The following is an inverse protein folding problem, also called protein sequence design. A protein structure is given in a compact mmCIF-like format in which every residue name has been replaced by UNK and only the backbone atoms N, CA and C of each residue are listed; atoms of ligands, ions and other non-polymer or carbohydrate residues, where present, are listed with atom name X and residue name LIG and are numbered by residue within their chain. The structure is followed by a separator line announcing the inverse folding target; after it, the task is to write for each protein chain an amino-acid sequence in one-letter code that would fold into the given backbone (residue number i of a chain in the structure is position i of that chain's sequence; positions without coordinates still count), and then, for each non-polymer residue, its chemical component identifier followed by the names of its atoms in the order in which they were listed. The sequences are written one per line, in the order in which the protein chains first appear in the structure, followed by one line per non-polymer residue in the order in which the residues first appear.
data_IF_205802767600
#
_entry.id   IF_205802767600
#
_cell.length_a   1.000
_cell.length_b   1.000
_cell.length_c   1.000
_cell.angle_alpha   90.00
_cell.angle_beta   90.00
_cell.angle_gamma   90.00
#
_symmetry.space_group_name_H-M   'P 1'
#
loop_
_entity.id
_entity.type
_entity.pdbx_description
1 polymer ?
#
# COMPACT_ATOMS: atom_id res chain seq x y z
N UNK A 1 -21.73 22.44 -2.26
CA UNK A 1 -21.03 21.33 -2.54
C UNK A 1 -20.26 21.24 -3.96
N UNK A 2 -19.61 21.37 -4.31
CA UNK A 2 -18.93 20.58 -6.11
C UNK A 2 -18.30 20.01 -5.53
N UNK A 3 -18.79 19.01 -6.19
CA UNK A 3 -17.94 17.49 -7.03
C UNK A 3 -16.69 18.00 -7.72
N UNK A 4 -15.84 17.94 -6.94
CA UNK A 4 -14.55 18.00 -7.84
C UNK A 4 -14.71 16.83 -8.93
N UNK A 5 -14.94 17.17 -10.03
CA UNK A 5 -14.53 16.27 -11.07
C UNK A 5 -12.63 15.71 -11.42
N UNK A 6 -12.61 14.78 -10.76
CA UNK A 6 -10.84 14.14 -10.95
C UNK A 6 -10.71 14.71 -12.39
N UNK A 7 -9.53 15.58 -12.54
CA UNK A 7 -8.89 15.51 -13.88
C UNK A 7 -7.84 14.55 -14.09
N UNK A 8 -8.26 13.24 -14.82
CA UNK A 8 -7.38 12.33 -14.95
C UNK A 8 -5.83 12.81 -15.24
N UNK A 9 -5.14 13.81 -15.72
CA UNK A 9 -3.89 14.08 -15.77
C UNK A 9 -3.43 14.80 -15.06
N UNK A 10 -3.90 15.07 -13.63
CA UNK A 10 -3.27 15.80 -12.53
C UNK A 10 -2.30 14.79 -11.33
N UNK A 11 -3.46 13.17 -11.71
CA UNK A 11 -3.42 12.20 -10.54
C UNK A 11 -1.60 11.60 -10.89
N UNK A 12 -1.57 11.63 -12.55
CA UNK A 12 -0.29 10.59 -13.21
C UNK A 12 0.94 10.97 -12.68
N UNK A 13 1.24 12.69 -12.39
CA UNK A 13 2.42 12.92 -12.49
C UNK A 13 3.79 11.91 -11.87
N UNK A 14 3.55 11.48 -10.19
CA UNK A 14 4.67 10.70 -10.48
C UNK A 14 5.44 9.44 -10.79
N UNK A 15 3.84 8.80 -11.63
CA UNK A 15 4.17 7.79 -12.06
C UNK A 15 5.02 7.99 -13.53
N UNK A 16 5.26 9.44 -13.99
CA UNK A 16 6.09 9.82 -15.04
C UNK A 16 7.12 9.32 -14.96
N UNK A 17 7.58 9.57 -13.71
CA UNK A 17 9.14 8.99 -13.35
C UNK A 17 9.52 7.99 -14.16
N UNK A 18 8.58 6.79 -14.22
CA UNK A 18 8.82 5.31 -14.61
C UNK A 18 7.96 4.79 -15.84
N UNK A 19 7.14 6.16 -16.17
CA UNK A 19 5.85 5.76 -17.32
C UNK A 19 6.16 6.34 -18.73
N UNK A 20 7.38 5.38 -19.35
CA UNK A 20 7.54 5.39 -20.56
C UNK A 20 6.66 4.60 -21.16
N UNK A 21 5.44 4.97 -21.89
CA UNK A 21 4.92 4.10 -23.04
C UNK A 21 4.54 3.11 -22.36
N UNK A 22 3.23 3.20 -21.22
CA UNK A 22 2.35 1.53 -20.83
C UNK A 22 1.66 0.89 -22.13
N UNK A 23 1.98 -0.48 -22.38
CA UNK A 23 0.93 -1.36 -23.20
C UNK A 23 -0.98 -0.46 -23.50
N UNK A 24 -0.76 -0.63 -24.86
CA UNK A 24 -2.17 -0.57 -24.95
C UNK A 24 -3.30 -1.54 -24.31
N UNK A 25 -2.99 -2.29 -24.29
CA UNK A 25 -3.58 -3.59 -23.92
C UNK A 25 -3.43 -3.40 -22.12
N UNK A 26 -2.33 -3.37 -21.44
CA UNK A 26 -2.67 -2.50 -20.03
C UNK A 26 -3.39 -1.76 -19.65
N UNK A 27 -3.39 -0.46 -20.65
CA UNK A 27 -4.02 0.86 -20.25
C UNK A 27 -5.70 0.65 -20.45
N UNK A 28 -6.20 -0.49 -21.57
CA UNK A 28 -7.69 -0.68 -21.50
C UNK A 28 -7.74 -1.64 -20.51
N UNK A 29 -7.61 -2.51 -19.92
CA UNK A 29 -7.52 -3.43 -18.89
C UNK A 29 -7.59 -2.74 -17.43
N UNK A 30 -6.57 -1.25 -17.33
CA UNK A 30 -6.68 -0.55 -16.19
C UNK A 30 -8.41 0.38 -16.23
N UNK A 31 -8.68 0.87 -17.51
CA UNK A 31 -10.13 1.41 -17.79
C UNK A 31 -11.22 0.55 -17.29
N UNK A 32 -10.57 -0.74 -16.68
CA UNK A 32 -12.71 -1.13 -16.03
C UNK A 32 -13.00 -1.18 -15.48
N UNK A 33 -14.18 -1.43 -15.22
CA UNK A 33 -14.99 -0.95 -14.24
C UNK A 33 -14.66 -1.46 -12.48
N UNK A 34 -13.53 -3.01 -12.65
CA UNK A 34 -13.00 -3.30 -11.76
C UNK A 34 -12.21 -3.04 -11.02
N UNK A 35 -11.33 -2.26 -11.86
CA UNK A 35 -9.71 -1.32 -11.27
C UNK A 35 -10.37 0.42 -11.29
N UNK A 36 -11.05 0.82 -12.25
CA UNK A 36 -11.74 2.03 -11.30
C UNK A 36 -12.49 2.25 -10.48
N UNK A 37 -12.72 1.03 -9.37
CA UNK A 37 -13.29 1.13 -8.50
C UNK A 37 -12.33 1.60 -7.24
N UNK A 38 -11.10 0.95 -7.24
CA UNK A 38 -9.74 1.23 -6.50
C UNK A 38 -9.54 2.80 -6.55
N UNK A 39 -10.13 3.77 -7.53
CA UNK A 39 -9.67 5.02 -7.32
C UNK A 39 -10.36 5.64 -5.95
N UNK A 40 -10.94 5.08 -5.25
CA UNK A 40 -11.68 5.29 -4.38
C UNK A 40 -11.82 4.39 -3.21
N UNK A 41 -10.41 3.71 -3.50
CA UNK A 41 -9.39 3.23 -2.35
C UNK A 41 -8.56 4.00 -1.99
N UNK A 42 -8.09 4.34 -0.62
CA UNK A 42 -7.32 5.05 0.10
C UNK A 42 -5.85 4.12 -0.19
N UNK A 43 -5.09 4.70 -0.20
CA UNK A 43 -3.49 3.79 0.42
C UNK A 43 -3.13 3.88 1.54
N UNK A 44 -3.72 4.50 2.55
CA UNK A 44 -3.31 4.55 3.64
C UNK A 44 -4.73 4.31 4.76
N UNK A 45 -5.15 2.85 3.95
CA UNK A 45 -6.22 2.34 5.30
C UNK A 45 -7.09 3.36 5.89
N UNK A 46 -7.43 4.40 5.36
CA UNK A 46 -8.60 4.87 5.56
C UNK A 46 -8.05 6.35 7.35
N UNK A 47 -6.63 6.08 7.34
CA UNK A 47 -6.14 7.12 8.39
C UNK A 47 -6.05 8.21 7.43
N UNK A 48 -5.72 8.59 6.30
CA UNK A 48 -5.88 9.62 5.22
C UNK A 48 -7.29 10.73 5.88
N UNK A 49 -8.26 9.77 6.23
CA UNK A 49 -9.32 10.53 6.69
C UNK A 49 -9.22 11.12 8.17
N UNK A 50 -8.37 11.20 9.21
CA UNK A 50 -8.29 11.66 10.27
C UNK A 50 -7.63 13.23 10.07
N UNK A 51 -7.01 14.06 11.28
CA UNK A 51 -6.95 15.33 11.13
C UNK A 51 -5.21 15.29 11.40
N UNK A 52 -4.68 14.35 11.25
CA UNK A 52 -3.63 13.89 11.25
C UNK A 52 -2.56 15.27 10.42
N UNK A 53 -1.48 15.86 10.95
CA UNK A 53 -0.71 16.64 9.92
C UNK A 53 0.08 15.96 8.59
N UNK A 54 0.53 14.72 8.90
CA UNK A 54 0.93 13.91 7.97
C UNK A 54 -0.03 13.76 6.55
N UNK A 55 -1.10 13.59 6.90
CA UNK A 55 -2.25 13.68 5.64
C UNK A 55 -2.74 15.14 5.27
N UNK A 56 -3.04 16.08 6.02
CA UNK A 56 -3.60 17.23 5.34
C UNK A 56 -2.06 17.89 4.66
N UNK A 57 -1.03 17.68 4.46
CA UNK A 57 0.30 18.00 4.01
C UNK A 57 0.23 17.60 3.15
N UNK A 58 -0.35 16.35 2.77
CA UNK A 58 0.05 15.68 1.44
C UNK A 58 0.16 16.26 -0.04
N UNK A 59 0.61 16.07 -0.81
CA UNK A 59 0.55 17.15 -1.70
C UNK A 59 -0.74 16.81 -3.19
N UNK A 60 -0.88 15.40 -2.97
CA UNK A 60 -2.43 14.55 -3.44
C UNK A 60 -2.64 13.11 -2.89
N UNK A 61 -4.19 12.96 -2.94
CA UNK A 61 -4.91 11.90 -3.15
C UNK A 61 -3.59 10.63 -3.39
N UNK A 62 -3.53 9.55 -2.67
CA UNK A 62 -2.78 8.46 -3.15
C UNK A 62 -3.77 7.01 -3.19
N UNK A 63 -4.34 6.81 -4.43
CA UNK A 63 -5.41 5.67 -4.20
C UNK A 63 -4.47 4.53 -4.74
N UNK A 64 -5.25 2.91 -4.20
CA UNK A 64 -4.97 1.97 -4.88
C UNK A 64 -5.06 1.85 -6.35
N UNK A 65 -5.40 2.39 -6.84
CA UNK A 65 -5.50 2.58 -8.39
C UNK A 65 -4.12 2.99 -8.97
N UNK A 66 -3.66 4.10 -8.88
CA UNK A 66 -2.68 4.41 -8.74
C UNK A 66 -0.88 3.71 -8.35
N UNK A 67 -1.72 3.28 -7.30
CA UNK A 67 -0.51 2.23 -7.00
C UNK A 67 -0.18 1.02 -7.76
N UNK A 68 -1.59 0.39 -8.56
CA UNK A 68 -1.63 -0.66 -9.12
C UNK A 68 -0.98 -0.37 -10.81
N UNK A 69 -1.35 1.00 -10.96
CA UNK A 69 -0.73 1.63 -12.18
C UNK A 69 0.39 1.37 -12.53
N UNK A 70 1.40 2.20 -11.27
CA UNK A 70 2.77 2.42 -10.98
C UNK A 70 3.38 0.96 -10.74
N UNK A 71 2.92 0.25 -10.17
CA UNK A 71 3.55 -1.57 -9.99
C UNK A 71 3.38 -2.45 -11.34
N UNK A 72 2.52 -2.26 -11.90
CA UNK A 72 2.39 -2.60 -13.26
C UNK A 72 3.08 -1.67 -14.75
N UNK A 73 3.61 -0.79 -14.44
CA UNK A 73 4.72 0.37 -15.27
C UNK A 73 5.83 -0.34 -14.67
N UNK A 74 6.50 -0.53 -13.33
CA UNK A 74 7.90 -0.88 -12.86
C UNK A 74 7.92 -2.22 -13.31
N UNK A 75 6.91 -3.58 -13.18
CA UNK A 75 6.98 -4.46 -14.21
C UNK A 75 7.63 -4.43 -15.36
N UNK A 76 6.35 -3.07 -16.12
CA UNK A 76 6.64 -3.27 -17.91
C UNK A 76 8.09 -3.04 -17.91
N UNK A 77 8.80 -2.13 -17.06
CA UNK A 77 9.89 -1.44 -17.44
C UNK A 77 10.95 -2.31 -17.53
N UNK A 78 10.97 -3.05 -16.11
CA UNK A 78 12.35 -4.23 -15.91
C UNK A 78 11.95 -5.53 -16.60
N UNK A 79 10.24 -6.23 -17.00
CA UNK A 79 10.60 -7.53 -17.83
C UNK A 79 10.05 -6.98 -19.37
N UNK A 80 9.38 -6.25 -19.80
CA UNK A 80 9.25 -6.37 -21.24
C UNK A 80 8.09 -7.81 -21.23
N UNK A 81 7.39 -7.96 -20.33
CA UNK A 81 6.64 -9.18 -19.84
C UNK A 81 4.70 -8.77 -19.60
N UNK A 82 4.09 -8.97 -20.97
CA UNK A 82 2.65 -8.13 -20.55
C UNK A 82 1.90 -9.22 -19.21
N UNK A 83 2.26 -10.18 -19.35
CA UNK A 83 1.80 -11.27 -18.01
C UNK A 83 2.10 -10.74 -16.91
N UNK A 84 3.28 -10.80 -16.78
CA UNK A 84 3.60 -10.07 -15.35
C UNK A 84 3.18 -8.59 -15.15
N UNK A 85 3.18 -7.95 -16.30
CA UNK A 85 2.59 -6.78 -16.07
C UNK A 85 1.22 -6.42 -15.46
N UNK A 86 0.47 -7.35 -16.72
CA UNK A 86 -0.85 -7.73 -15.76
C UNK A 86 -1.22 -8.23 -14.34
N UNK A 87 -0.42 -8.94 -14.08
CA UNK A 87 -0.53 -9.25 -12.65
C UNK A 87 0.28 -8.94 -11.56
N UNK A 88 1.02 -7.77 -12.07
CA UNK A 88 1.51 -6.47 -11.11
C UNK A 88 0.16 -5.91 -11.08
N UNK A 89 -0.72 -5.41 -12.44
CA UNK A 89 -1.86 -4.24 -12.04
C UNK A 89 -3.04 -4.81 -11.37
N UNK A 90 -3.33 -6.15 -11.44
CA UNK A 90 -4.29 -6.52 -10.85
C UNK A 90 -4.26 -7.20 -9.22
N UNK A 91 -3.07 -6.98 -8.99
CA UNK A 91 -2.72 -7.71 -7.57
C UNK A 91 -3.77 -6.99 -5.90
N UNK A 92 -4.16 -6.03 -6.54
CA UNK A 92 -4.57 -4.94 -5.56
C UNK A 92 -6.18 -4.78 -5.84
N UNK A 93 -6.61 -6.13 -7.08
CA UNK A 93 -8.02 -5.85 -7.53
C UNK A 93 -9.00 -5.98 -6.49
N UNK A 94 -8.73 -7.14 -5.57
CA UNK A 94 -9.83 -7.62 -4.35
C UNK A 94 -9.21 -6.69 -3.24
N UNK A 95 -9.00 -5.47 -2.84
CA UNK A 95 -8.39 -4.98 -1.96
C UNK A 95 -10.36 -3.85 -1.93
N UNK A 96 -10.23 -4.16 -0.37
CA UNK A 96 -11.63 -3.66 0.49
C UNK A 96 -11.41 -2.60 0.68
N UNK A 97 -12.54 -1.63 0.61
CA UNK A 97 -12.80 -0.04 1.37
C UNK A 97 -11.76 -0.31 2.52
N UNK A 98 -11.31 0.78 3.40
CA UNK A 98 -10.03 0.74 3.97
C UNK A 98 -9.04 -0.43 4.05
N UNK A 99 -8.72 -1.23 3.08
CA UNK A 99 -7.54 -2.25 2.85
C UNK A 99 -7.43 -3.13 3.83
N UNK A 100 -6.53 -2.59 4.36
CA UNK A 100 -5.68 -3.68 5.64
C UNK A 100 -6.55 -3.28 6.87
N UNK A 101 -7.20 -2.79 7.03
CA UNK A 101 -8.10 -2.50 8.53
C UNK A 101 -8.88 -3.90 8.42
N UNK A 102 -9.39 -4.43 7.58
CA UNK A 102 -10.36 -5.28 7.87
C UNK A 102 -9.50 -6.56 8.10
N UNK A 103 -8.08 -7.09 7.53
CA UNK A 103 -7.48 -7.58 8.65
C UNK A 103 -7.49 -7.31 10.03
N UNK A 104 -7.39 -6.38 10.21
CA UNK A 104 -7.55 -5.95 12.07
C UNK A 104 -9.13 -6.46 12.31
N UNK A 105 -9.77 -6.19 11.42
CA UNK A 105 -11.50 -6.97 11.57
C UNK A 105 -11.66 -7.96 11.78
N UNK A 106 -10.84 -8.75 11.37
CA UNK A 106 -10.56 -10.58 10.99
C UNK A 106 -9.90 -11.23 11.96
N UNK A 107 -8.96 -10.09 12.56
CA UNK A 107 -7.87 -10.84 13.86
C UNK A 107 -6.48 -11.11 13.13
N UNK A 108 -6.54 -10.91 11.76
CA UNK A 108 -5.65 -11.26 11.13
C UNK A 108 -4.34 -10.06 10.94
N UNK A 109 -4.05 -9.25 11.55
CA UNK A 109 -3.26 -7.93 11.41
C UNK A 109 -1.87 -8.13 11.36
N UNK A 110 -1.66 -9.04 11.83
CA UNK A 110 0.10 -9.32 11.86
C UNK A 110 0.84 -10.11 10.58
N UNK A 111 -0.87 -10.55 10.09
CA UNK A 111 -0.06 -11.62 8.67
C UNK A 111 -0.97 -10.77 7.22
N UNK A 112 -2.03 -9.93 7.44
CA UNK A 112 -2.42 -9.12 6.74
C UNK A 112 -2.70 -10.36 5.20
N UNK A 113 -3.37 -11.15 5.10
CA UNK A 113 -3.36 -11.84 4.11
C UNK A 113 -5.14 -12.55 3.90
N UNK A 114 -6.26 -12.12 4.75
CA UNK A 114 -7.44 -12.23 5.51
C UNK A 114 -8.18 -11.83 3.77
N UNK A 115 -7.69 -11.24 2.50
CA UNK A 115 -8.19 -10.39 1.51
C UNK A 115 -8.16 -10.82 0.44
N UNK A 116 -7.01 -11.33 0.57
CA UNK A 116 -6.17 -11.80 -1.01
C UNK A 116 -7.29 -13.09 -2.05
N UNK A 117 -8.15 -14.34 -1.08
CA UNK A 117 -8.49 -15.24 -1.72
C UNK A 117 -9.67 -14.85 -2.46
N UNK A 118 -9.87 -13.25 -2.90
CA UNK A 118 -11.19 -12.66 -3.27
C UNK A 118 -10.70 -12.26 -4.46
N UNK A 119 -9.33 -12.42 -5.61
CA UNK A 119 -9.37 -11.68 -6.84
C UNK A 119 -9.26 -13.09 -7.80
N UNK A 120 -9.02 -14.22 -7.74
CA UNK A 120 -9.64 -15.27 -8.36
C UNK A 120 -11.01 -14.51 -8.71
N UNK A 121 -12.01 -14.56 -8.02
CA UNK A 121 -13.33 -14.52 -8.38
C UNK A 121 -13.55 -13.02 -8.64
N UNK A 122 -12.89 -12.06 -8.24
CA UNK A 122 -13.27 -10.36 -8.75
C UNK A 122 -12.71 -10.45 -10.14
N UNK A 123 -11.48 -10.61 -10.86
CA UNK A 123 -11.31 -10.88 -11.96
C UNK A 123 -12.13 -11.34 -13.01
N UNK A 124 -12.31 -12.64 -12.36
CA UNK A 124 -13.48 -13.61 -13.18
C UNK A 124 -15.06 -13.39 -13.27
N UNK A 125 -15.19 -12.55 -12.28
CA UNK A 125 -16.80 -11.70 -12.06
C UNK A 125 -16.79 -10.13 -13.30
N UNK A 126 -15.99 -10.12 -13.64
CA UNK A 126 -15.88 -8.87 -14.50
C UNK A 126 -15.55 -9.42 -16.05
N UNK A 127 -16.39 -9.12 -16.89
CA UNK A 127 -16.59 -9.54 -18.01
C UNK A 127 -15.91 -9.12 -18.99
N UNK A 128 -16.30 -7.23 -18.86
CA UNK A 128 -14.70 -6.55 -19.82
C UNK A 128 -13.58 -6.83 -19.63
N UNK A 129 -12.97 -7.30 -18.27
CA UNK A 129 -11.73 -7.40 -18.13
C UNK A 129 -11.50 -8.96 -18.81
N UNK A 130 -11.97 -10.30 -18.64
CA UNK A 130 -12.35 -11.40 -18.94
C UNK A 130 -11.92 -11.04 -20.78
N UNK A 131 -12.62 -10.14 -21.56
CA UNK A 131 -12.04 -10.04 -22.76
C UNK A 131 -11.22 -9.30 -23.18
N UNK A 132 -10.80 -8.57 -22.41
CA UNK A 132 -9.49 -8.06 -22.76
C UNK A 132 -8.34 -8.84 -22.61
N UNK A 133 -8.70 -10.10 -21.23
CA UNK A 133 -7.73 -10.76 -20.77
C UNK A 133 -6.94 -11.92 -22.43
N UNK A 134 -8.21 -12.20 -22.49
CA UNK A 134 -8.48 -13.05 -23.91
C UNK A 134 -8.16 -12.51 -25.48
N UNK A 135 -8.39 -11.42 -25.59
CA UNK A 135 -7.74 -10.63 -26.79
C UNK A 135 -6.10 -10.64 -26.68
N UNK A 136 -5.52 -10.44 -25.23
CA UNK A 136 -4.23 -10.47 -25.24
C UNK A 136 -3.64 -11.77 -25.12
N UNK A 137 -4.17 -12.94 -25.28
CA UNK A 137 -3.69 -14.08 -25.27
C UNK A 137 -3.58 -14.83 -23.81
N UNK A 138 -3.77 -14.04 -23.00
CA UNK A 138 -4.37 -14.20 -21.51
C UNK A 138 -5.33 -15.06 -20.83
N UNK A 139 -5.22 -16.04 -20.13
CA UNK A 139 -5.91 -16.45 -18.96
C UNK A 139 -5.73 -15.88 -17.92
N UNK A 140 -6.86 -16.18 -17.22
CA UNK A 140 -7.19 -15.79 -15.53
C UNK A 140 -6.26 -16.45 -14.83
N UNK A 141 -5.89 -17.83 -14.73
CA UNK A 141 -4.72 -18.51 -13.82
C UNK A 141 -3.11 -17.72 -14.19
N UNK A 142 -3.04 -17.02 -15.45
CA UNK A 142 -1.50 -16.32 -15.71
C UNK A 142 -1.56 -14.53 -14.80
N UNK A 143 -2.98 -14.50 -14.28
CA UNK A 143 -2.73 -13.13 -13.91
C UNK A 143 -3.59 -12.38 -12.40
N UNK A 144 -4.10 -14.16 -11.44
CA UNK A 144 -4.70 -14.28 -10.43
C UNK A 144 -3.93 -14.21 -9.43
N UNK A 145 -2.62 -14.63 -9.56
CA UNK A 145 -1.45 -14.87 -8.57
C UNK A 145 -0.24 -13.96 -8.95
N UNK A 146 0.01 -13.01 -8.21
CA UNK A 146 1.36 -12.04 -8.44
C UNK A 146 2.86 -12.66 -8.04
N UNK A 147 2.09 -13.35 -7.23
CA UNK A 147 3.56 -14.24 -5.96
C UNK A 147 4.57 -14.94 -7.16
N UNK A 148 3.60 -15.29 -8.22
CA UNK A 148 4.43 -16.47 -9.41
C UNK A 148 5.21 -15.45 -9.89
N UNK A 149 5.24 -14.03 -9.74
CA UNK A 149 6.33 -13.34 -11.13
C UNK A 149 7.34 -12.25 -9.73
N UNK A 150 8.50 -12.98 -9.69
CA UNK A 150 9.34 -12.26 -8.30
C UNK A 150 9.43 -11.24 -8.60
N UNK A 151 9.64 -9.98 -9.94
CA UNK A 151 9.88 -8.91 -9.79
C UNK A 151 8.28 -8.59 -9.63
N UNK A 152 7.41 -8.41 -10.13
CA UNK A 152 5.74 -8.14 -9.54
C UNK A 152 5.47 -8.00 -7.80
N UNK A 153 6.01 -9.03 -6.90
CA UNK A 153 6.41 -8.96 -5.52
C UNK A 153 7.41 -10.66 -5.37
N UNK A 154 7.48 -10.38 -3.89
CA UNK A 154 8.21 -11.58 -3.46
C UNK A 154 8.29 -11.17 -2.04
N UNK A 155 9.03 -12.23 -1.17
CA UNK A 155 9.17 -12.26 -0.03
C UNK A 155 10.12 -11.39 0.50
N UNK A 156 9.75 -10.67 1.89
CA UNK A 156 10.02 -9.79 2.43
C UNK A 156 11.50 -10.47 3.41
N UNK A 157 12.62 -9.83 3.02
CA UNK A 157 13.06 -8.32 2.55
C UNK A 157 13.41 -7.89 1.44
N UNK A 158 13.39 -8.53 0.08
CA UNK A 158 13.32 -8.66 -1.22
C UNK A 158 12.89 -7.41 -1.78
N UNK A 159 13.13 -6.99 -2.76
CA UNK A 159 12.98 -5.85 -3.53
C UNK A 159 11.75 -6.13 -4.69
N UNK A 160 10.56 -5.46 -4.86
CA UNK A 160 9.83 -5.94 -5.69
C UNK A 160 8.84 -4.83 -6.18
N UNK A 161 8.44 -4.77 -7.44
CA UNK A 161 8.01 -3.59 -7.70
C UNK A 161 6.67 -2.61 -6.94
N UNK A 162 6.05 -3.99 -6.67
CA UNK A 162 4.79 -3.14 -5.20
C UNK A 162 5.71 -2.78 -4.12
N UNK A 163 7.05 -3.18 -3.49
CA UNK A 163 7.57 -2.69 -2.64
C UNK A 163 8.36 -1.44 -2.97
N UNK A 164 8.51 -1.08 -4.17
CA UNK A 164 9.43 0.30 -4.96
C UNK A 164 8.36 1.30 -5.10
N UNK A 165 7.00 0.79 -5.64
CA UNK A 165 6.28 1.56 -5.83
C UNK A 165 5.61 2.26 -4.82
N UNK A 166 5.28 2.14 -4.11
CA UNK A 166 4.38 2.23 -2.31
C UNK A 166 5.46 3.27 -1.79
N UNK A 167 7.44 2.41 -1.62
CA UNK A 167 8.12 3.33 -1.28
C UNK A 167 8.35 5.10 -1.79
N UNK A 168 8.13 4.69 -3.42
CA UNK A 168 8.47 6.23 -4.52
C UNK A 168 7.15 7.05 -3.69
N UNK A 169 5.74 6.47 -4.27
CA UNK A 169 4.51 7.07 -4.13
C UNK A 169 4.37 7.77 -2.96
N UNK A 170 4.52 7.43 -1.78
CA UNK A 170 4.55 8.07 -0.23
C UNK A 170 5.88 8.96 -0.30
N UNK A 171 7.37 8.54 -0.37
CA UNK A 171 8.32 9.34 -0.61
C UNK A 171 8.14 11.25 -1.89
N UNK A 172 7.02 10.72 -2.59
CA UNK A 172 6.77 11.75 -3.31
C UNK A 172 5.52 12.52 -2.50
N UNK A 173 4.29 12.08 -2.48
CA UNK A 173 3.10 12.41 -2.20
C UNK A 173 2.58 12.93 -0.53
N UNK A 174 3.91 12.19 0.30
CA UNK A 174 3.84 12.60 1.59
C UNK A 174 4.83 13.23 2.34
N UNK A 175 5.61 12.44 1.96
CA UNK A 175 7.27 12.75 2.34
C UNK A 175 7.32 14.08 1.47
N UNK A 176 7.63 14.18 0.70
CA UNK A 176 7.62 15.63 -0.44
C UNK A 176 9.17 15.49 -0.69
N UNK A 177 9.63 14.04 -0.86
CA UNK A 177 11.10 13.87 -1.58
C UNK A 177 11.24 15.19 -2.98
N UNK A 178 12.46 15.23 -3.77
CA UNK A 178 12.32 15.69 -4.75
C UNK A 178 12.42 14.81 -5.63
N UNK A 179 11.50 15.08 -7.07
CA UNK A 179 11.38 14.46 -8.24
C UNK A 179 13.00 13.76 -9.02
N UNK A 180 13.77 14.52 -8.47
CA UNK A 180 15.15 14.17 -9.46
C UNK A 180 15.57 12.89 -8.35
N UNK A 181 15.64 12.91 -7.00
CA UNK A 181 16.17 11.88 -6.18
C UNK A 181 15.13 10.38 -6.64
N UNK A 182 13.82 10.73 -6.75
CA UNK A 182 13.31 9.61 -7.31
C UNK A 182 13.72 8.61 -9.05
N UNK A 183 13.81 9.98 -9.65
CA UNK A 183 14.34 9.83 -10.77
C UNK A 183 15.45 8.80 -10.59
N UNK A 184 16.38 9.41 -9.76
CA UNK A 184 18.01 9.02 -9.68
C UNK A 184 17.42 7.38 -9.10
N UNK A 185 16.74 7.19 -8.16
CA UNK A 185 16.54 5.93 -7.59
C UNK A 185 15.63 5.07 -8.40
N UNK A 186 15.10 5.06 -9.20
CA UNK A 186 14.70 4.16 -10.62
C UNK A 186 15.23 4.22 -11.59
N UNK A 187 16.52 5.11 -11.79
CA UNK A 187 17.92 5.44 -13.00
C UNK A 187 18.75 4.64 -12.71
N UNK A 188 18.63 3.65 -11.09
CA UNK A 188 19.80 2.94 -10.89
C UNK A 188 19.18 1.35 -10.77
N UNK A 189 18.42 1.36 -10.63
CA UNK A 189 17.85 0.08 -10.50
C UNK A 189 18.11 -0.83 -12.02
N UNK A 190 18.01 -2.44 -11.60
CA UNK A 190 18.74 -3.33 -12.91
C UNK A 190 17.84 -4.88 -12.07
N UNK A 191 17.70 -5.81 -13.26
CA UNK A 191 16.79 -6.85 -12.34
C UNK A 191 18.54 -7.91 -12.39
N UNK A 192 18.74 -8.71 -11.14
CA UNK A 192 19.64 -9.07 -10.85
C UNK A 192 19.02 -10.36 -10.55
N UNK A 193 19.91 -11.69 -10.17
CA UNK A 193 19.89 -12.90 -9.38
C UNK A 193 20.21 -12.71 -7.64
N UNK A 194 19.22 -12.98 -7.10
CA UNK A 194 19.31 -13.06 -5.47
C UNK A 194 20.17 -14.19 -5.41
N UNK A 195 20.51 -14.71 -3.71
CA UNK A 195 21.00 -16.02 -3.48
C UNK A 195 20.22 -16.79 -3.60
N UNK A 196 18.84 -17.34 -3.95
CA UNK A 196 18.07 -18.41 -4.71
C UNK A 196 18.33 -18.14 -6.36
N UNK A 197 18.90 -17.56 -6.84
CA UNK A 197 19.30 -17.94 -7.93
C UNK A 197 17.45 -17.47 -9.08
N UNK A 198 16.76 -16.61 -7.98
CA UNK A 198 15.50 -15.97 -8.29
C UNK A 198 15.66 -14.18 -8.80
N UNK A 199 14.85 -13.67 -9.83
CA UNK A 199 15.24 -12.39 -10.46
C UNK A 199 15.02 -11.53 -9.07
N UNK A 200 15.35 -10.18 -8.92
CA UNK A 200 14.87 -9.18 -8.01
C UNK A 200 15.13 -7.84 -8.58
N UNK A 201 15.03 -6.55 -8.36
CA UNK A 201 15.38 -5.91 -8.57
C UNK A 201 16.27 -5.00 -7.45
N UNK A 202 17.73 -5.25 -7.93
CA UNK A 202 18.98 -4.74 -7.33
C UNK A 202 19.38 -2.99 -7.83
N UNK A 203 19.88 -2.68 -7.10
CA UNK A 203 20.58 -1.36 -6.98
C UNK A 203 22.30 -1.50 -7.68
N UNK A 204 22.72 -0.40 -8.58
CA UNK A 204 24.20 -0.12 -9.41
C UNK A 204 24.99 -0.18 -8.17
N UNK A 205 24.49 1.34 -7.47
CA UNK A 205 25.46 2.35 -6.87
C UNK A 205 24.77 2.09 -5.42
N UNK A 206 25.49 1.76 -4.32
CA UNK A 206 25.30 1.95 -3.04
C UNK A 206 24.66 3.36 -2.02
N UNK A 207 25.23 4.34 -3.00
CA UNK A 207 24.93 5.50 -2.26
C UNK A 207 23.37 6.52 -2.48
N UNK A 208 23.20 5.23 -3.81
CA UNK A 208 21.29 5.34 -3.93
C UNK A 208 20.90 4.42 -3.41
N UNK A 209 21.33 3.41 -3.30
CA UNK A 209 20.67 2.05 -2.32
C UNK A 209 20.62 3.18 -0.79
N UNK A 210 21.32 3.36 -0.42
CA UNK A 210 21.36 3.97 0.40
C UNK A 210 20.09 4.99 0.92
N UNK A 211 20.12 6.26 0.01
CA UNK A 211 18.93 7.00 -0.15
C UNK A 211 17.39 6.27 -0.24
N UNK A 212 17.28 5.54 -0.97
CA UNK A 212 15.97 4.34 -1.20
C UNK A 212 15.96 3.83 0.05
N UNK A 213 16.69 3.35 0.78
CA UNK A 213 16.61 2.47 2.47
C UNK A 213 16.28 3.60 3.35
N UNK A 214 16.85 4.57 2.94
CA UNK A 214 16.47 5.62 4.46
C UNK A 214 14.96 6.23 3.83
N UNK A 215 14.37 6.24 2.81
CA UNK A 215 12.99 6.87 2.85
C UNK A 215 11.67 5.19 2.98
N UNK A 216 12.24 3.81 2.74
CA UNK A 216 11.79 2.78 3.12
C UNK A 216 11.93 2.68 4.52
N UNK A 217 12.93 3.02 5.30
CA UNK A 217 12.84 2.30 6.28
C UNK A 217 11.75 3.40 7.49
N UNK A 218 11.87 5.17 6.82
CA UNK A 218 10.76 6.14 7.61
C UNK A 218 9.81 5.88 7.13
N UNK A 219 9.42 5.08 6.33
CA UNK A 219 7.64 4.74 5.76
C UNK A 219 7.41 3.40 6.59
N UNK A 220 8.29 2.35 6.58
CA UNK A 220 7.69 1.50 7.63
C UNK A 220 8.01 1.77 8.91
N UNK A 221 8.73 2.69 9.56
CA UNK A 221 8.49 3.43 10.72
C UNK A 221 7.42 3.90 11.13
N UNK A 222 6.56 4.71 9.86
CA UNK A 222 5.34 5.48 9.56
C UNK A 222 4.39 4.23 9.70
N UNK A 223 4.05 3.72 8.97
CA UNK A 223 3.28 2.83 8.69
C UNK A 223 2.82 1.67 10.11
N UNK A 224 4.07 1.84 11.14
CA UNK A 224 3.31 0.85 12.51
C UNK A 224 3.68 1.76 13.32
N UNK A 225 3.65 3.41 13.45
CA UNK A 225 3.41 4.25 14.30
C UNK A 225 2.36 4.31 15.35
N UNK A 226 2.06 4.41 16.20
CA UNK A 226 1.42 4.61 17.34
C UNK A 226 -0.19 5.08 16.75
N UNK A 227 0.03 5.95 15.89
CA UNK A 227 -0.88 6.97 14.71
C UNK A 227 -1.45 6.05 14.31
N UNK A 228 -1.01 5.17 13.78
CA UNK A 228 -1.38 4.35 11.99
C UNK A 228 -2.17 2.98 13.17
N UNK A 229 -1.25 2.54 14.45
CA UNK A 229 -2.27 1.48 14.71
C UNK A 229 -3.29 1.88 15.56
N UNK A 230 -3.42 2.72 16.02
CA UNK A 230 -4.55 3.30 16.54
C UNK A 230 -5.83 3.38 15.59
N UNK A 231 -5.45 4.24 14.67
CA UNK A 231 -7.02 4.31 13.92
C UNK A 231 -7.02 3.50 13.43
N UNK A 232 -6.31 2.27 12.77
CA UNK A 232 -6.25 1.12 12.27
C UNK A 232 -7.49 0.18 12.59
N UNK A 233 -6.90 0.33 14.28
CA UNK A 233 -7.72 -0.52 15.43
C UNK A 233 -8.73 0.25 15.75
N UNK A 234 -9.43 1.82 16.03
CA UNK A 234 -10.29 2.37 16.15
C UNK A 234 -11.23 2.59 14.95
N UNK A 235 -10.68 2.11 13.81
CA UNK A 235 -11.56 2.10 12.19
C UNK A 235 -12.49 0.50 12.27
N UNK A 236 -11.36 -0.59 12.41
CA UNK A 236 -11.73 -1.33 12.69
C UNK A 236 -13.35 -2.45 13.35
N UNK A 237 -12.71 -2.15 14.76
CA UNK A 237 -13.88 -1.56 15.82
C UNK A 237 -15.34 -1.29 15.39
N UNK A 238 -14.89 -0.06 14.90
CA UNK A 238 -16.45 0.86 14.07
C UNK A 238 -17.02 -0.03 12.87
N UNK A 239 -15.78 -0.51 12.17
CA UNK A 239 -16.93 -1.35 11.03
C UNK A 239 -17.18 -2.51 11.49
N UNK A 240 -16.32 -3.49 12.75
CA UNK A 240 -16.83 -4.62 13.31
C UNK A 240 -18.74 -4.49 14.16
N UNK A 241 -18.89 -2.96 14.69
CA UNK A 241 -20.15 -2.58 15.04
C UNK A 241 -21.24 -2.19 14.19
N UNK A 242 -20.96 -1.84 12.85
CA UNK A 242 -21.65 -1.75 11.74
C UNK A 242 -21.77 -2.83 10.92
N UNK A 243 -21.14 -4.07 11.00
CA UNK A 243 -21.25 -5.66 10.80
C UNK A 243 -22.38 -5.58 11.43
N UNK A 244 -21.82 -6.04 13.01
CA UNK A 244 -22.77 -6.59 14.21
C UNK A 244 -24.30 -5.39 14.06
N UNK A 245 -24.47 -4.25 13.75
CA UNK A 245 -25.45 -3.96 13.68
C UNK A 245 -26.67 -3.78 12.25
N UNK A 246 -26.14 -4.64 11.47
CA UNK A 246 -26.36 -4.72 10.06
C UNK A 246 -26.68 -3.39 9.25
N UNK A 247 -25.63 -2.28 9.40
CA UNK A 247 -25.82 -1.26 8.57
C UNK A 247 -24.70 -1.62 7.79
N UNK A 248 -23.72 -2.37 8.10
CA UNK A 248 -22.74 -2.79 6.76
C UNK A 248 -23.25 -4.56 6.87
N UNK A 249 -22.68 -5.15 5.45
CA UNK A 249 -22.36 -5.97 4.93
C UNK A 249 -21.07 -6.48 4.48
N UNK A 250 -20.83 -7.72 4.63
CA UNK A 250 -19.55 -7.98 4.17
C UNK A 250 -19.12 -7.65 2.81
N UNK A 251 -19.94 -7.54 2.14
CA UNK A 251 -19.51 -7.37 0.45
C UNK A 251 -19.89 -5.58 0.32
N UNK A 252 -20.91 -5.03 1.22
CA UNK A 252 -20.30 -3.97 1.17
C UNK A 252 -19.10 -3.15 1.68
N UNK A 253 -17.65 -4.04 1.94
CA UNK A 253 -16.49 -3.61 2.45
C UNK A 253 -15.77 -4.17 0.51
N UNK A 254 -16.35 -4.69 0.12
CA UNK A 254 -15.70 -4.52 -1.59
C UNK A 254 -16.46 -3.84 -2.60
N UNK A 255 -16.81 -2.79 -2.52
CA UNK A 255 -17.46 -1.52 -2.83
C UNK A 255 -16.23 -0.67 -3.14
N UNK A 256 -16.60 0.63 -2.36
CA UNK A 256 -15.47 1.83 -2.04
C UNK A 256 -16.15 2.38 -0.84
N UNK A 257 -14.60 3.51 -0.62
CA UNK A 257 -15.06 3.77 1.02
C UNK A 257 -15.97 4.63 0.92
N UNK A 258 -16.33 5.31 0.17
CA UNK A 258 -17.28 6.49 0.21
C UNK A 258 -18.82 6.18 0.29
N UNK A 259 -19.07 4.68 -0.07
CA UNK A 259 -20.09 3.74 -0.04
C UNK A 259 -20.38 3.22 1.36
N UNK A 260 -19.02 2.93 1.68
CA UNK A 260 -18.79 2.57 3.14
C UNK A 260 -19.64 3.75 4.45
N UNK A 261 -19.06 4.90 3.93
CA UNK A 261 -18.90 6.26 4.61
C UNK A 261 -20.61 6.68 4.89
N UNK A 262 -20.87 6.70 3.46
CA UNK A 262 -22.15 7.10 3.27
C UNK A 262 -23.10 5.65 4.10
N UNK A 263 -22.92 4.43 4.41
CA UNK A 263 -23.77 3.45 5.12
C UNK A 263 -23.17 4.22 6.93
N UNK A 264 -22.45 4.39 7.41
CA UNK A 264 -21.67 4.59 8.64
C UNK A 264 -22.59 5.95 8.92
N UNK A 265 -22.38 6.65 7.94
CA UNK A 265 -23.47 8.24 8.60
C UNK A 265 -24.71 7.85 8.60
N UNK A 266 -25.58 6.87 7.54
CA UNK A 266 -26.65 6.79 7.93
C UNK A 266 -27.47 6.54 9.27
N UNK A 267 -26.61 6.07 10.30
CA UNK A 267 -26.90 5.27 11.88
C UNK A 267 -26.18 6.36 12.64
N UNK A 268 -27.24 7.29 13.64
CA UNK A 268 -26.14 8.38 14.63
C UNK A 268 -25.35 7.82 15.31
N UNK A 269 -25.13 6.58 15.95
CA UNK A 269 -23.98 6.35 16.70
C UNK A 269 -22.63 6.17 16.15
N UNK A 270 -23.06 5.71 14.86
CA UNK A 270 -21.88 4.87 14.18
C UNK A 270 -21.15 6.55 13.46
N UNK A 271 -22.18 7.21 12.95
CA UNK A 271 -22.18 8.30 12.56
C UNK A 271 -20.98 9.30 13.50
N UNK A 272 -21.27 9.51 14.57
CA UNK A 272 -21.06 10.46 16.27
C UNK A 272 -19.52 9.65 16.28
N UNK A 273 -18.82 8.42 15.92
CA UNK A 273 -17.77 7.69 16.34
C UNK A 273 -16.83 8.07 15.07
N UNK A 274 -17.28 8.19 13.73
CA UNK A 274 -16.73 8.49 12.42
C UNK A 274 -16.33 9.60 12.52
N UNK A 275 -17.62 10.58 13.01
CA UNK A 275 -17.06 12.17 13.60
C UNK A 275 -15.64 12.66 14.37
N UNK A 276 -15.50 11.63 15.63
CA UNK A 276 -14.31 11.48 16.28
C UNK A 276 -13.27 11.09 15.38
N UNK A 277 -13.32 10.19 14.73
CA UNK A 277 -12.43 9.44 14.20
C UNK A 277 -11.83 10.59 13.28
N UNK A 278 -12.63 11.53 12.28
CA UNK A 278 -12.00 12.52 11.59
C UNK A 278 -11.37 13.63 12.37
N UNK A 279 -11.43 13.50 13.61
CA UNK A 279 -10.73 14.80 14.73
C UNK A 279 -9.94 14.48 14.83
N UNK A 280 -9.33 13.66 15.16
CA UNK A 280 -7.90 12.82 15.43
C UNK A 280 -7.18 13.44 15.31
N UNK A 281 -6.06 14.35 16.06
CA UNK A 281 -4.89 15.26 15.42
C UNK A 281 -3.36 14.53 15.85
N UNK A 282 -3.68 13.04 16.54
CA UNK A 282 -2.31 12.78 16.94
C UNK A 282 -2.79 12.01 18.06
N UNK A 283 -1.59 11.23 18.64
CA UNK A 283 -1.91 10.10 19.98
C UNK A 283 -0.96 10.69 21.15
N UNK A 284 -1.10 9.50 22.10
CA UNK A 284 -0.09 9.65 23.20
C UNK A 284 0.14 8.40 23.75
N UNK A 285 0.92 7.74 23.78
CA UNK A 285 0.89 6.71 24.70
C UNK A 285 1.58 6.55 25.81
N UNK A 286 1.53 5.27 26.66
CA UNK A 286 2.36 4.91 27.97
C UNK A 286 1.86 3.26 28.15
N UNK A 287 2.58 2.95 29.26
CA UNK A 287 2.81 1.98 29.89
C UNK A 287 1.39 1.41 30.25
N UNK A 288 0.57 2.22 31.56
CA UNK A 288 -0.42 2.13 31.56
C UNK A 288 -1.58 2.26 31.00
N UNK A 289 -2.63 2.15 31.01
CA UNK A 289 -4.03 2.22 30.00
C UNK A 289 -4.77 3.61 30.83
N UNK A 290 -5.19 4.57 30.34
CA UNK A 290 -5.65 6.17 30.74
C UNK A 290 -6.85 5.72 31.05
N UNK A 291 -7.01 6.15 32.67
CA UNK A 291 -8.62 6.09 32.88
C UNK A 291 -9.49 6.81 32.37
N UNK A 292 -10.89 6.32 32.21
CA UNK A 292 -11.70 7.16 31.08
C UNK A 292 -11.80 7.42 29.66
N UNK A 293 -10.79 6.58 29.10
CA UNK A 293 -10.39 7.13 28.08
C UNK A 293 -10.03 5.87 26.51
N UNK A 294 -10.79 5.79 25.57
CA UNK A 294 -10.58 4.49 24.59
C UNK A 294 -8.97 4.31 24.07
N UNK A 295 -8.78 3.69 24.75
CA UNK A 295 -7.11 3.03 23.90
C UNK A 295 -6.73 1.83 23.86
N UNK A 296 -5.76 1.58 22.70
CA UNK A 296 -5.48 0.24 22.35
C UNK A 296 -4.23 -0.09 22.31
N UNK A 297 -4.04 -1.29 22.21
CA UNK A 297 -2.72 -1.78 22.45
C UNK A 297 -2.27 -3.21 21.59
N UNK A 298 -2.09 -2.98 20.35
CA UNK A 298 -2.20 -3.65 19.46
C UNK A 298 -0.68 -3.43 18.75
N UNK A 299 -0.65 -4.30 18.18
CA UNK A 299 0.74 -4.97 17.32
C UNK A 299 0.67 -4.63 16.20
N UNK A 300 1.65 -4.38 15.29
CA UNK A 300 1.39 -4.20 13.62
C UNK A 300 2.33 -4.81 12.80
N UNK A 301 2.03 -5.58 11.62
CA UNK A 301 3.05 -6.05 10.01
C UNK A 301 4.22 -5.30 10.11
N UNK A 302 5.77 -5.59 10.65
CA UNK A 302 6.66 -4.97 10.43
C UNK A 302 7.42 -4.78 8.70
N UNK A 303 7.12 -4.20 7.91
CA UNK A 303 7.59 -4.55 6.56
C UNK A 303 9.00 -3.80 6.38
N UNK A 304 9.92 -4.86 5.81
CA UNK A 304 11.44 -3.77 6.05
C UNK A 304 11.83 -3.97 4.40
N UNK A 305 12.88 -3.68 3.73
CA UNK A 305 13.37 -3.92 2.92
C UNK A 305 14.98 -3.92 3.09
N UNK A 306 15.34 -4.79 2.56
CA UNK A 306 17.12 -4.71 2.37
C UNK A 306 17.65 -5.23 1.10
N UNK A 307 17.59 -4.58 -0.05
CA UNK A 307 17.78 -4.49 -1.66
C UNK A 307 19.12 -4.95 -1.78
N UNK A 308 19.37 -5.80 -2.95
CA UNK A 308 20.31 -6.12 -3.10
C UNK A 308 21.43 -4.82 -3.90
N UNK A 309 22.49 -4.81 -4.07
CA UNK A 309 23.46 -3.74 -4.07
C UNK A 309 24.71 -4.60 -5.33
N UNK A 310 24.98 -3.90 -6.59
CA UNK A 310 26.48 -4.81 -6.97
C UNK A 310 27.39 -4.03 -6.32
N UNK A 311 28.02 -4.87 -6.03
CA UNK A 311 29.88 -4.61 -5.65
C UNK A 311 30.64 -5.11 -6.24
N UNK A 312 32.11 -4.66 -6.19
CA UNK A 312 33.39 -5.89 -6.80
C UNK A 312 33.18 -7.44 -6.52
N UNK A 313 32.62 -7.70 -5.69
CA UNK A 313 32.33 -9.12 -5.06
C UNK A 313 31.31 -9.42 -5.35
N UNK A 314 29.94 -8.83 -6.30
CA UNK A 314 29.07 -9.45 -6.81
C UNK A 314 27.58 -8.84 -5.83
N UNK A 315 26.90 -9.18 -6.18
CA UNK A 315 25.26 -8.71 -5.32
C UNK A 315 25.68 -9.25 -3.83
N UNK A 316 25.16 -8.49 -3.03
CA UNK A 316 25.42 -8.04 -1.53
C UNK A 316 23.96 -7.22 -0.87
N UNK A 317 23.37 -8.18 -0.32
CA UNK A 317 23.05 -7.04 0.33
C UNK A 317 22.77 -6.04 1.36
N UNK A 318 22.15 -4.86 1.38
CA UNK A 318 22.59 -3.31 1.85
C UNK A 318 23.18 -3.78 3.39
N UNK A 319 22.29 -4.24 3.86
CA UNK A 319 23.06 -4.39 5.19
C UNK A 319 24.08 -4.98 5.59
N UNK A 320 24.70 -5.90 4.47
CA UNK A 320 26.17 -6.43 4.31
C UNK A 320 27.22 -5.55 4.24
N UNK A 321 26.76 -4.34 4.34
CA UNK A 321 27.73 -3.22 3.07
C UNK A 321 26.86 -2.28 3.89
N UNK A 322 26.09 -1.89 4.76
CA UNK A 322 26.00 -0.81 5.50
C UNK A 322 25.77 -1.01 7.09
N UNK A 323 26.97 -1.19 7.95
CA UNK A 323 26.57 -1.40 9.20
C UNK A 323 25.44 -0.33 9.91
N UNK A 324 25.36 1.24 9.93
CA UNK A 324 24.77 2.08 10.00
C UNK A 324 23.26 1.71 9.65
N UNK A 325 23.06 1.19 8.58
CA UNK A 325 21.33 0.76 8.26
C UNK A 325 21.04 -0.52 9.05
N UNK A 326 22.37 -1.62 8.80
CA UNK A 326 21.44 -2.89 9.84
C UNK A 326 21.58 -2.19 11.00
N UNK A 327 21.76 -1.84 12.34
CA UNK A 327 21.53 -1.60 13.18
C UNK A 327 20.72 -0.42 13.30
N UNK A 328 20.16 0.17 12.48
CA UNK A 328 18.91 1.36 12.37
C UNK A 328 17.20 0.17 12.08
N UNK A 329 17.53 -0.74 10.89
CA UNK A 329 16.61 -1.82 10.50
C UNK A 329 16.97 -2.79 11.74
N UNK A 330 17.32 -3.31 12.70
CA UNK A 330 17.70 -3.96 13.73
C UNK A 330 17.08 -3.91 14.76
N UNK A 331 17.04 -2.44 15.18
CA UNK A 331 16.14 -1.50 16.27
C UNK A 331 14.80 -1.57 15.80
N UNK A 332 14.62 -1.30 14.76
CA UNK A 332 12.84 -1.18 14.07
C UNK A 332 12.12 -2.16 14.07
N UNK A 333 12.78 -3.75 13.82
CA UNK A 333 12.34 -4.91 14.27
C UNK A 333 12.27 -5.82 15.69
N UNK A 334 12.83 -4.59 16.44
CA UNK A 334 13.26 -4.81 17.94
C UNK A 334 12.04 -4.21 18.85
N UNK A 335 11.15 -3.29 17.91
CA UNK A 335 9.95 -2.58 18.95
C UNK A 335 8.71 -3.64 18.80
N UNK A 336 8.91 -4.21 20.18
CA UNK A 336 7.40 -5.12 20.15
C UNK A 336 5.86 -4.40 20.72
N UNK A 337 5.46 -3.08 20.45
CA UNK A 337 4.73 -2.08 20.96
C UNK A 337 3.80 -2.72 22.13
N UNK A 338 4.89 -2.98 23.41
CA UNK A 338 4.07 -3.40 23.95
C UNK A 338 3.74 -1.65 24.58
N UNK A 339 2.95 -0.44 24.15
CA UNK A 339 2.07 0.38 24.70
C UNK A 339 0.95 0.55 24.77
N UNK A 340 -0.06 0.98 25.55
CA UNK A 340 -1.01 1.79 25.12
C UNK A 340 -1.38 3.21 24.51
N UNK A 341 -1.95 3.14 23.28
CA UNK A 341 -2.28 4.11 22.60
C UNK A 341 -3.61 4.33 22.60
N UNK A 342 -3.81 6.11 22.84
CA UNK A 342 -4.81 7.05 22.94
C UNK A 342 -5.10 7.97 22.37
N UNK A 343 -5.83 8.40 21.64
CA UNK A 343 -6.41 9.80 20.83
C UNK A 343 -5.98 11.08 21.34
N UNK A 344 -5.48 12.06 20.83
CA UNK A 344 -5.43 13.50 21.01
C UNK A 344 -6.42 13.99 19.75
N UNK A 345 -7.47 14.90 20.53
CA UNK A 345 -8.14 15.72 19.36
C UNK A 345 -8.40 17.06 19.37
N UNK A 346 -8.34 18.08 18.40
CA UNK A 346 -8.92 19.45 18.30
C UNK A 346 -9.68 19.88 19.51
#
# INVERSE_FOLDING_TARGET
AAARRFSFRKDIMYTDIYLPSLPQELLAMAETPVMQRLQRIGMHCGCEYTAYPIYRNAAAPYSRYTHSLGTAAIVWHFTHDLKQAVAGLLHDVATPAFAHVVDFLNGDHLRQESTEGRTHSMIASSPELMALLARSGLTLDDVDDYHRYPIADNDSPRLSADRLEYTLGNAHLVFHCPEAELRAICGDLFVGKNEENIDELCFAHAEIADTFTRLSLRQSEWFVSDDDRFSMQYLAELLHDALSSGVLTMDDLYTDEQTVIARLLSAPALAARWQDYRRITGTQSGVQKPNGSYAVKVAAKKRSIDPLVQTSGGLRRFTAINADYAAKLAAFRADDFERWVWAVYE
#
